data_IF_111024231217
#
_entry.id   IF_111024231217
#
_cell.length_a   1.000
_cell.length_b   1.000
_cell.length_c   1.000
_cell.angle_alpha   90.00
_cell.angle_beta   90.00
_cell.angle_gamma   90.00
#
_symmetry.space_group_name_H-M   'P 1'
#
loop_
_entity.id
_entity.type
_entity.pdbx_description
1 polymer ?
#
# COMPACT_ATOMS: atom_id res chain seq x y z
N UNK A 1 6.11 16.17 11.93
CA UNK A 1 7.24 15.33 11.49
C UNK A 1 6.29 14.23 11.35
N UNK A 2 6.25 13.79 10.29
CA UNK A 2 6.00 12.53 9.73
C UNK A 2 6.89 11.58 9.61
N UNK A 3 6.93 10.69 10.71
CA UNK A 3 7.99 9.22 10.74
C UNK A 3 6.82 8.36 10.35
N UNK A 4 7.31 7.85 8.96
CA UNK A 4 7.02 6.22 8.44
C UNK A 4 7.30 5.19 8.70
N UNK A 5 6.56 4.09 8.72
CA UNK A 5 6.98 2.74 9.32
C UNK A 5 7.31 2.32 7.52
N UNK A 6 8.65 1.83 7.36
CA UNK A 6 8.88 1.09 5.96
C UNK A 6 9.13 -0.13 6.22
N UNK A 7 8.33 -1.18 5.77
CA UNK A 7 8.15 -2.09 5.38
C UNK A 7 8.80 -2.60 4.30
N UNK A 8 9.84 -2.97 3.35
CA UNK A 8 10.74 -3.42 2.44
C UNK A 8 11.24 -4.64 2.23
N UNK A 9 11.23 -5.20 0.64
CA UNK A 9 12.02 -6.48 0.92
C UNK A 9 13.21 -6.01 -0.52
N UNK A 10 14.04 -6.06 -0.48
CA UNK A 10 14.87 -5.96 -1.59
C UNK A 10 15.18 -7.19 -2.34
N UNK A 11 15.38 -7.27 -3.88
CA UNK A 11 14.68 -8.26 -4.29
C UNK A 11 16.38 -7.88 -5.54
N UNK A 12 17.02 -8.85 -6.02
CA UNK A 12 18.18 -8.71 -6.97
C UNK A 12 17.49 -9.31 -8.12
N UNK A 13 16.61 -9.95 -8.54
CA UNK A 13 16.11 -10.46 -9.76
C UNK A 13 14.68 -10.04 -9.77
N UNK A 14 14.17 -9.04 -11.29
CA UNK A 14 12.60 -8.80 -11.46
C UNK A 14 12.00 -10.11 -11.08
N UNK A 15 12.29 -11.52 -11.77
CA UNK A 15 11.47 -13.17 -11.55
C UNK A 15 11.05 -12.78 -10.50
N UNK A 16 12.15 -13.26 -9.01
CA UNK A 16 11.65 -13.09 -8.04
C UNK A 16 10.45 -11.78 -7.73
N UNK A 17 10.45 -10.78 -7.61
CA UNK A 17 9.47 -9.73 -7.15
C UNK A 17 8.63 -9.98 -7.94
N UNK A 18 7.79 -10.57 -9.69
CA UNK A 18 6.83 -11.02 -9.91
C UNK A 18 6.46 -11.97 -9.63
N UNK A 19 6.93 -13.05 -8.62
CA UNK A 19 6.60 -14.00 -8.32
C UNK A 19 5.85 -13.99 -6.68
N UNK A 20 6.87 -13.03 -5.87
CA UNK A 20 6.31 -12.76 -4.79
C UNK A 20 5.38 -12.04 -4.87
N UNK A 21 5.28 -11.17 -6.00
CA UNK A 21 4.00 -10.13 -5.74
C UNK A 21 2.43 -10.94 -5.64
N UNK A 22 2.54 -12.01 -6.80
CA UNK A 22 1.75 -13.10 -7.01
C UNK A 22 1.22 -14.19 -5.59
N UNK A 23 2.42 -14.34 -4.97
CA UNK A 23 2.50 -15.16 -3.29
C UNK A 23 1.38 -14.24 -2.70
N UNK A 24 1.89 -13.06 -3.02
CA UNK A 24 1.03 -11.77 -1.94
C UNK A 24 -0.51 -11.69 -2.14
N UNK A 25 -0.82 -11.56 -3.42
CA UNK A 25 -1.79 -11.84 -3.87
C UNK A 25 -2.67 -12.85 -3.77
N UNK A 26 -2.10 -14.34 -3.35
CA UNK A 26 -2.67 -15.78 -3.18
C UNK A 26 -2.80 -15.41 -1.46
N UNK A 27 -2.37 -14.37 -0.71
CA UNK A 27 -2.29 -14.51 0.78
C UNK A 27 -1.17 -14.49 1.35
N UNK A 28 -0.06 -15.01 0.43
CA UNK A 28 1.00 -15.05 1.73
C UNK A 28 1.80 -14.05 2.64
N UNK A 29 2.13 -14.41 3.48
CA UNK A 29 3.15 -13.46 4.67
C UNK A 29 3.58 -12.55 4.01
N UNK A 30 4.08 -11.52 3.92
CA UNK A 30 5.39 -10.56 3.34
C UNK A 30 6.41 -10.27 4.36
N UNK A 31 6.20 -10.79 5.50
CA UNK A 31 6.96 -10.79 6.59
C UNK A 31 8.06 -12.42 6.34
N UNK A 32 7.13 -12.98 5.90
CA UNK A 32 8.08 -14.39 5.51
C UNK A 32 8.32 -14.70 4.54
N UNK A 33 7.90 -13.63 3.16
CA UNK A 33 8.92 -13.55 2.48
C UNK A 33 9.84 -12.67 2.32
N UNK A 34 9.94 -11.82 2.94
CA UNK A 34 10.80 -10.83 3.26
C UNK A 34 11.85 -11.21 3.87
N UNK A 35 11.83 -12.39 5.12
CA UNK A 35 12.68 -13.14 5.73
C UNK A 35 13.59 -13.95 5.22
N UNK A 36 12.42 -14.98 4.22
CA UNK A 36 13.44 -15.75 3.15
C UNK A 36 13.60 -15.27 1.95
N UNK A 37 13.14 -14.42 1.58
CA UNK A 37 14.09 -13.75 -0.03
C UNK A 37 14.99 -12.55 0.08
N UNK A 38 14.25 -11.50 0.76
CA UNK A 38 15.17 -10.22 0.93
C UNK A 38 16.44 -9.90 1.24
N UNK A 39 17.06 -9.74 0.44
CA UNK A 39 18.63 -9.58 0.74
C UNK A 39 18.99 -8.47 1.93
N UNK A 40 18.39 -7.61 2.30
CA UNK A 40 18.90 -6.62 3.71
C UNK A 40 19.09 -7.69 4.66
N UNK A 41 20.03 -6.94 5.49
CA UNK A 41 20.01 -7.22 6.79
C UNK A 41 18.53 -7.36 7.63
N UNK A 42 17.58 -6.67 7.19
CA UNK A 42 16.13 -6.40 8.15
C UNK A 42 15.13 -7.91 7.22
N UNK A 43 15.85 -8.66 7.07
CA UNK A 43 15.08 -9.69 6.93
C UNK A 43 14.77 -10.76 7.86
N UNK A 44 15.47 -10.41 8.92
CA UNK A 44 15.04 -11.13 10.24
C UNK A 44 14.01 -10.48 10.74
N UNK A 45 13.76 -9.33 10.46
CA UNK A 45 12.42 -8.37 10.91
C UNK A 45 10.91 -8.46 10.03
N UNK A 46 10.90 -9.16 9.30
CA UNK A 46 9.91 -9.19 8.08
C UNK A 46 10.20 -7.91 7.23
N UNK A 47 11.37 -7.69 7.18
CA UNK A 47 11.44 -6.29 6.25
C UNK A 47 11.63 -5.02 6.22
N UNK A 48 11.45 -4.88 7.99
CA UNK A 48 10.88 -3.47 8.78
C UNK A 48 12.56 -3.11 8.89
N UNK A 49 12.36 -1.83 7.84
CA UNK A 49 13.37 -0.93 7.62
C UNK A 49 13.34 0.28 8.69
N UNK A 50 12.84 0.08 9.60
CA UNK A 50 12.76 1.32 10.66
C UNK A 50 11.53 2.03 10.46
N UNK A 51 11.62 3.96 11.24
CA UNK A 51 10.86 4.63 10.75
C UNK A 51 11.54 5.56 10.23
N UNK A 52 11.52 5.81 9.04
CA UNK A 52 11.89 7.16 8.34
C UNK A 52 11.40 8.53 7.87
N UNK A 53 12.14 9.64 7.92
CA UNK A 53 11.02 10.20 7.75
C UNK A 53 10.97 10.58 6.22
N UNK A 54 9.64 11.28 6.10
CA UNK A 54 9.19 11.43 4.74
C UNK A 54 10.52 11.82 3.36
N UNK A 55 11.08 13.02 4.49
CA UNK A 55 11.83 14.26 3.60
C UNK A 55 12.66 13.34 3.35
N UNK A 56 13.15 12.42 4.32
CA UNK A 56 14.77 11.60 3.97
C UNK A 56 14.61 10.40 3.11
N UNK A 57 13.10 10.16 2.49
CA UNK A 57 13.09 8.88 1.70
C UNK A 57 13.20 9.24 0.41
N UNK A 58 13.65 8.61 -0.82
CA UNK A 58 13.38 8.51 -1.99
C UNK A 58 11.96 9.30 -2.13
N UNK A 59 12.01 9.77 -3.33
CA UNK A 59 10.66 10.56 -4.15
C UNK A 59 9.58 8.65 -4.80
N UNK A 60 10.57 8.18 -5.09
CA UNK A 60 9.79 6.32 -6.01
C UNK A 60 8.98 5.78 -4.91
N UNK A 61 10.01 5.69 -3.61
CA UNK A 61 9.40 5.34 -2.65
C UNK A 61 7.68 5.74 -1.70
N UNK A 62 8.38 7.05 -1.75
CA UNK A 62 6.96 8.13 -0.91
C UNK A 62 5.67 7.95 -2.15
N UNK A 63 6.38 8.17 -3.48
CA UNK A 63 4.93 7.81 -4.84
C UNK A 63 4.53 6.46 -4.29
N UNK A 64 4.97 5.93 -4.37
CA UNK A 64 4.55 4.28 -4.38
C UNK A 64 3.61 3.82 -2.94
N UNK A 65 3.75 4.29 -1.44
CA UNK A 65 3.61 4.55 -0.19
C UNK A 65 2.09 5.57 -0.63
N UNK A 66 2.21 6.70 -1.37
CA UNK A 66 1.02 7.32 -1.56
C UNK A 66 0.02 6.83 -2.56
N UNK A 67 0.24 6.26 -3.41
CA UNK A 67 -0.02 5.24 -4.49
C UNK A 67 -0.77 3.92 -3.33
N UNK A 68 0.01 3.42 -2.44
CA UNK A 68 -0.59 2.54 -1.37
C UNK A 68 -2.39 2.67 -1.30
N UNK A 69 -3.08 2.38 -2.16
CA UNK A 69 -4.56 2.20 -1.80
C UNK A 69 -5.05 1.35 -0.46
N UNK A 70 -5.84 1.92 0.01
CA UNK A 70 -6.49 1.28 1.41
C UNK A 70 -6.71 -0.21 1.19
N UNK A 71 -6.93 -0.44 -0.36
CA UNK A 71 -7.17 -2.00 -0.63
C UNK A 71 -6.13 -2.69 -1.01
N UNK A 72 -4.91 -2.17 -1.16
CA UNK A 72 -4.22 -2.90 -1.62
C UNK A 72 -2.98 -2.91 -0.23
N UNK A 73 -2.48 -3.90 0.02
CA UNK A 73 -1.63 -4.84 1.04
C UNK A 73 -0.09 -4.25 0.86
N UNK A 74 0.26 -4.24 0.11
CA UNK A 74 1.56 -3.98 -1.06
C UNK A 74 1.89 -3.19 -2.33
N UNK A 75 3.09 -2.63 -2.43
CA UNK A 75 3.13 -1.55 -3.65
C UNK A 75 3.99 -1.82 -4.06
N UNK A 76 4.32 -2.43 -5.20
CA UNK A 76 5.96 -2.58 -6.55
C UNK A 76 5.16 -3.73 -7.14
N UNK A 77 5.99 -4.31 -8.10
CA UNK A 77 7.77 -3.95 -7.56
C UNK A 77 8.15 -2.74 -8.13
N UNK A 78 8.81 -2.01 -7.42
CA UNK A 78 9.57 -0.84 -7.89
C UNK A 78 10.78 -1.14 -7.90
N UNK A 79 11.33 -0.84 -9.37
CA UNK A 79 12.84 -0.59 -9.98
C UNK A 79 13.50 0.75 -9.27
N UNK A 80 14.48 0.31 -8.47
CA UNK A 80 15.73 1.16 -7.77
C UNK A 80 17.20 0.79 -8.67
N UNK A 81 17.91 1.55 -8.30
CA UNK A 81 19.69 0.80 -9.03
C UNK A 81 19.94 0.13 -8.10
N UNK A 82 19.70 -0.41 -6.68
CA UNK A 82 20.03 -1.54 -6.06
C UNK A 82 19.36 -2.57 -6.40
N UNK A 83 17.86 -2.70 -7.17
CA UNK A 83 17.66 -3.65 -7.87
C UNK A 83 16.03 -3.83 -7.46
N UNK A 84 14.91 -4.40 -7.27
CA UNK A 84 13.43 -4.34 -7.25
C UNK A 84 13.25 -4.16 -5.65
N UNK A 85 12.28 -3.20 -5.06
CA UNK A 85 11.62 -3.23 -4.11
C UNK A 85 10.24 -3.77 -3.97
N UNK A 86 9.58 -4.68 -3.27
CA UNK A 86 8.77 -4.30 -2.76
C UNK A 86 8.37 -3.82 -1.53
N UNK A 87 6.92 -2.73 -0.99
CA UNK A 87 6.72 -1.67 -0.24
C UNK A 87 5.74 -2.35 0.10
N UNK A 88 5.74 -1.94 1.51
CA UNK A 88 4.24 -2.47 2.25
C UNK A 88 4.38 -1.35 3.75
N UNK A 89 2.99 -0.36 3.40
CA UNK A 89 2.78 0.45 4.02
C UNK A 89 2.22 0.36 5.34
N UNK A 90 2.73 0.60 6.45
CA UNK A 90 2.33 0.07 7.91
C UNK A 90 2.02 1.05 8.69
N UNK A 91 0.89 0.97 9.00
CA UNK A 91 0.39 2.82 9.68
C UNK A 91 -0.33 3.56 8.86
N UNK A 92 -0.07 4.97 9.57
CA UNK A 92 -0.27 6.09 8.77
C UNK A 92 0.50 6.44 7.44
N UNK A 93 -0.33 6.72 6.21
CA UNK A 93 0.56 7.10 4.86
C UNK A 93 0.97 8.47 4.67
N UNK A 94 2.13 8.12 4.24
CA UNK A 94 2.55 9.56 3.96
C UNK A 94 2.09 10.56 3.26
N UNK A 95 1.61 11.79 3.58
CA UNK A 95 0.40 13.03 3.54
C UNK A 95 1.37 13.19 2.20
N UNK A 96 1.51 12.74 0.89
CA UNK A 96 2.09 13.64 -0.23
C UNK A 96 1.04 14.41 -0.45
N UNK A 97 1.09 15.94 -0.14
CA UNK A 97 0.38 16.82 -0.37
C UNK A 97 0.32 17.03 -2.18
N UNK A 98 -0.89 16.29 -2.55
CA UNK A 98 -1.57 16.26 -3.97
C UNK A 98 -2.14 17.19 -3.47
N UNK A 99 -1.90 18.38 -3.38
CA UNK A 99 -2.82 19.85 -3.20
C UNK A 99 -3.91 19.41 -4.58
N UNK A 100 -4.91 19.56 -4.47
CA UNK A 100 -6.16 20.26 -5.67
C UNK A 100 -6.93 18.88 -5.90
N UNK A 101 -7.80 18.71 -5.70
CA UNK A 101 -9.44 18.09 -6.15
C UNK A 101 -9.03 16.69 -6.43
N UNK A 102 -9.24 15.58 -5.65
CA UNK A 102 -9.81 14.73 -6.49
C UNK A 102 -11.05 13.66 -5.40
N UNK A 103 -12.18 14.08 -6.09
CA UNK A 103 -13.73 13.73 -5.32
C UNK A 103 -13.89 12.43 -5.56
N UNK A 104 -13.42 11.50 -4.94
CA UNK A 104 -14.31 10.04 -5.46
C UNK A 104 -14.02 9.11 -4.12
N UNK A 105 -14.37 8.46 -3.55
CA UNK A 105 -15.89 8.41 -3.07
C UNK A 105 -16.57 8.02 -1.83
N UNK A 106 -17.07 8.99 -1.21
CA UNK A 106 -18.00 9.00 0.09
C UNK A 106 -18.95 8.59 -0.69
N UNK A 107 -19.70 7.08 -0.17
CA UNK A 107 -21.06 7.09 0.34
C UNK A 107 -20.93 5.12 0.55
N UNK A 108 -20.56 5.14 1.27
CA UNK A 108 -20.49 3.84 2.52
C UNK A 108 -22.05 3.81 2.83
N UNK A 109 -22.98 2.90 2.72
CA UNK A 109 -24.23 2.42 2.66
C UNK A 109 -24.62 2.57 4.17
N UNK A 110 -25.70 3.24 4.33
CA UNK A 110 -26.59 3.06 5.65
C UNK A 110 -27.08 3.97 5.87
N UNK A 111 -27.83 5.03 5.68
CA UNK A 111 -29.10 5.09 6.71
C UNK A 111 -30.61 4.72 6.30
N UNK A 112 -31.41 4.11 7.59
CA UNK A 112 -32.85 3.69 6.90
C UNK A 112 -33.84 4.89 7.23
N UNK A 113 -34.87 5.27 6.50
CA UNK A 113 -35.89 5.35 7.39
C UNK A 113 -36.68 5.03 6.07
N UNK A 114 -37.94 4.00 5.67
CA UNK A 114 -39.14 4.18 5.29
C UNK A 114 -40.14 5.08 6.49
N UNK A 115 -41.50 6.10 6.22
CA UNK A 115 -41.69 5.02 5.35
C UNK A 115 -42.86 6.80 4.39
N UNK A 116 -43.91 6.32 3.65
CA UNK A 116 -45.32 7.08 3.50
C UNK A 116 -45.96 7.40 2.41
N UNK A 117 -46.36 7.03 1.48
CA UNK A 117 -47.61 7.39 0.70
C UNK A 117 -48.02 8.51 -0.12
N UNK A 118 -48.78 7.93 -0.86
CA UNK A 118 -49.77 9.14 -2.02
C UNK A 118 -49.36 8.61 -3.57
N UNK A 119 -49.66 8.40 -4.80
CA UNK A 119 -51.09 8.06 -4.98
C UNK A 119 -51.27 8.06 -6.41
N UNK A 120 -52.27 7.40 -6.94
CA UNK A 120 -52.84 7.63 -8.42
C UNK A 120 -51.72 6.85 -9.56
N UNK A 121 -52.40 5.31 -9.94
CA UNK A 121 -53.49 4.97 -10.24
C UNK A 121 -53.29 5.12 -12.17
N UNK A 122 -53.54 4.32 -13.17
CA UNK A 122 -53.19 4.32 -14.61
C UNK A 122 -54.03 5.03 -14.80
N UNK A 123 -54.04 5.08 -16.99
CA UNK A 123 -55.00 5.37 -17.71
C UNK A 123 -54.34 4.49 -18.48
#
# INVERSE_FOLDING_TARGET
MHTIALHHILLKSPLLADDLAKELDLGADFAELAREYSACPSSHQGGFAGYHQQDELPLTIIEGLAEADSQKSYVGPVRTDLGYHLLKPVGDKPKLALSDDNVLSEETSLDSIAPAIDGNIPA
#
